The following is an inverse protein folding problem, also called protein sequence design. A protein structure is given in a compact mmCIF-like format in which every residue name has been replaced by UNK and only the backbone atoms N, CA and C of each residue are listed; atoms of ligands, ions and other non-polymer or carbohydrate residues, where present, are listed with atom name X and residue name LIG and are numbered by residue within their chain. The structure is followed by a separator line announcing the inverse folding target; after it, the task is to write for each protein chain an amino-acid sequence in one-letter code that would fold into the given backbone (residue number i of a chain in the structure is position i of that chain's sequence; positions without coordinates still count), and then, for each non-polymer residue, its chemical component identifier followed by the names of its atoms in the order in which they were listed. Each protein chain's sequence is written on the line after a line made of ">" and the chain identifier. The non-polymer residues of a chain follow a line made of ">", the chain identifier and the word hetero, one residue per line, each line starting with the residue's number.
data_IF_997409873370
#
_entry.id   IF_997409873370
#
_cell.length_a   1.000
_cell.length_b   1.000
_cell.length_c   1.000
_cell.angle_alpha   90.00
_cell.angle_beta   90.00
_cell.angle_gamma   90.00
#
_symmetry.space_group_name_H-M   'P 1'
#
loop_
_entity.id
_entity.type
_entity.pdbx_description
1 polymer ?
#
# COMPACT_ATOMS: atom_id res chain seq x y z
N UNK A 1 -18.71 -10.08 -23.64
CA UNK A 1 -18.26 -9.14 -24.21
C UNK A 1 -18.60 -7.60 -23.95
N UNK A 2 -19.54 -7.57 -22.84
CA UNK A 2 -20.35 -6.30 -22.94
C UNK A 2 -19.47 -5.62 -22.27
N UNK A 3 -19.53 -4.03 -22.57
CA UNK A 3 -19.13 -3.08 -21.76
C UNK A 3 -19.84 -2.88 -20.54
N UNK A 4 -18.71 -2.42 -19.32
CA UNK A 4 -19.22 -1.77 -18.09
C UNK A 4 -19.50 -0.81 -17.99
N UNK A 5 -20.29 -0.02 -17.03
CA UNK A 5 -20.40 1.08 -16.74
C UNK A 5 -19.25 1.49 -15.45
N UNK A 6 -18.79 2.64 -15.48
CA UNK A 6 -17.75 3.28 -14.19
C UNK A 6 -18.83 2.69 -12.48
N UNK A 7 -20.26 2.99 -12.51
CA UNK A 7 -20.60 2.43 -11.41
C UNK A 7 -20.81 1.22 -10.80
N UNK A 8 -21.04 0.63 -11.87
CA UNK A 8 -21.26 -1.20 -11.58
C UNK A 8 -19.62 -1.72 -11.62
N UNK A 9 -18.76 -1.38 -12.47
CA UNK A 9 -17.23 -1.97 -12.14
C UNK A 9 -16.66 -1.45 -10.48
N UNK A 10 -17.22 -0.07 -10.06
CA UNK A 10 -17.15 0.23 -8.63
C UNK A 10 -17.89 -0.48 -7.94
N UNK A 11 -18.97 -0.86 -8.02
CA UNK A 11 -19.58 -1.85 -6.83
C UNK A 11 -19.06 -3.47 -6.71
N UNK A 12 -18.66 -3.84 -8.14
CA UNK A 12 -17.88 -5.01 -8.18
C UNK A 12 -16.20 -4.82 -7.66
N UNK A 13 -15.77 -3.70 -7.26
CA UNK A 13 -14.07 -4.12 -6.77
C UNK A 13 -13.40 -3.91 -8.07
N UNK A 14 -13.88 -3.29 -9.06
CA UNK A 14 -12.91 -3.36 -10.30
C UNK A 14 -12.55 -2.03 -10.02
N UNK A 15 -12.84 -1.10 -10.11
CA UNK A 15 -12.34 0.36 -9.88
C UNK A 15 -12.29 0.88 -8.01
N UNK A 16 -11.37 1.55 -7.56
CA UNK A 16 -11.17 1.98 -5.93
C UNK A 16 -12.11 3.09 -5.86
N UNK A 17 -12.13 4.06 -6.51
CA UNK A 17 -13.09 5.44 -6.62
C UNK A 17 -13.34 6.21 -8.18
N UNK A 18 -14.81 6.68 -8.06
CA UNK A 18 -15.15 6.99 -9.21
C UNK A 18 -14.65 8.65 -8.73
N UNK A 19 -15.25 9.83 -9.84
CA UNK A 19 -14.25 11.40 -9.99
C UNK A 19 -15.90 11.66 -11.05
N UNK A 20 -15.80 13.00 -10.88
CA UNK A 20 -15.97 14.16 -12.74
C UNK A 20 -15.26 13.71 -13.51
N UNK A 21 -16.22 13.33 -14.52
CA UNK A 21 -15.41 13.90 -15.93
C UNK A 21 -14.25 14.87 -16.12
N UNK A 22 -12.94 14.60 -16.58
CA UNK A 22 -11.56 15.00 -16.46
C UNK A 22 -10.99 14.89 -15.29
N UNK A 23 -11.60 14.34 -13.94
CA UNK A 23 -10.61 14.52 -12.69
C UNK A 23 -9.95 13.29 -12.14
N UNK A 24 -9.83 12.15 -13.21
CA UNK A 24 -9.53 11.22 -12.57
C UNK A 24 -7.77 10.69 -12.50
N UNK A 25 -7.29 12.03 -13.51
CA UNK A 25 -5.68 12.25 -13.54
C UNK A 25 -5.29 12.67 -11.72
N UNK A 26 -6.10 13.43 -12.21
CA UNK A 26 -5.25 14.46 -10.58
C UNK A 26 -5.97 13.65 -9.27
N UNK A 27 -6.82 13.26 -9.36
CA UNK A 27 -7.20 12.18 -8.02
C UNK A 27 -6.31 11.14 -7.80
N UNK A 28 -6.04 10.73 -9.13
CA UNK A 28 -4.71 9.32 -8.76
C UNK A 28 -3.78 9.82 -8.52
N UNK A 29 -3.26 11.20 -8.91
CA UNK A 29 -1.98 11.81 -8.62
C UNK A 29 -1.97 12.02 -6.82
N UNK A 30 -3.18 12.90 -6.28
CA UNK A 30 -3.39 13.02 -4.81
C UNK A 30 -3.38 11.08 -4.12
N UNK A 31 -3.75 10.90 -4.48
CA UNK A 31 -4.13 9.41 -4.31
C UNK A 31 -2.68 8.67 -3.68
N UNK A 32 -1.67 8.76 -5.19
CA UNK A 32 -0.16 8.75 -4.98
C UNK A 32 0.66 9.27 -4.47
N UNK A 33 0.42 10.49 -4.19
CA UNK A 33 1.23 11.31 -3.17
C UNK A 33 0.59 11.02 -1.90
N UNK A 34 -0.11 11.01 -1.00
CA UNK A 34 -0.59 9.75 0.04
C UNK A 34 0.01 8.96 0.27
N UNK A 35 0.17 7.98 -0.23
CA UNK A 35 1.01 6.59 -0.31
C UNK A 35 2.08 6.95 -0.57
N UNK A 36 3.04 8.02 -1.36
CA UNK A 36 3.91 8.30 -1.01
C UNK A 36 4.60 8.69 0.38
N UNK A 37 3.87 9.57 1.00
CA UNK A 37 4.16 10.06 2.17
C UNK A 37 4.26 8.81 3.55
N UNK A 38 4.45 7.63 2.95
CA UNK A 38 4.27 6.21 3.57
C UNK A 38 5.83 5.74 3.77
N UNK A 39 6.47 4.87 4.36
CA UNK A 39 7.40 4.35 4.40
C UNK A 39 7.42 3.30 3.09
N UNK A 40 8.44 3.59 2.14
CA UNK A 40 8.49 3.06 1.02
C UNK A 40 8.78 1.36 0.99
N UNK A 41 9.64 0.99 1.96
CA UNK A 41 9.61 -0.31 2.12
C UNK A 41 8.88 -0.91 2.62
N UNK A 42 8.12 -0.35 3.84
CA UNK A 42 6.23 -1.27 3.85
C UNK A 42 5.75 -0.67 3.40
N UNK A 43 5.60 0.12 2.34
CA UNK A 43 4.32 -0.18 0.94
C UNK A 43 4.60 -0.98 0.29
N UNK A 44 5.82 -1.60 -0.04
CA UNK A 44 6.48 -2.54 -1.24
C UNK A 44 5.99 -3.68 -1.12
N UNK A 45 6.50 -4.01 0.85
CA UNK A 45 6.72 -5.33 0.75
C UNK A 45 4.91 -5.83 1.07
N UNK A 46 4.27 -4.50 1.90
CA UNK A 46 2.92 -4.94 2.03
C UNK A 46 2.28 -5.42 0.46
N UNK A 47 2.52 -4.47 -0.67
CA UNK A 47 1.75 -5.01 -2.02
C UNK A 47 2.41 -6.82 -2.25
N UNK A 48 3.95 -6.72 -1.78
CA UNK A 48 4.24 -7.89 -2.52
C UNK A 48 3.59 -8.93 -1.52
N UNK A 49 3.27 -8.99 -0.10
CA UNK A 49 2.72 -10.31 0.81
C UNK A 49 1.55 -10.54 -0.17
N UNK A 50 0.12 -8.64 -0.20
CA UNK A 50 -1.03 -9.25 -1.17
C UNK A 50 -1.02 -10.36 -2.29
N UNK A 51 -0.21 -9.68 -2.77
CA UNK A 51 0.10 -10.45 -4.32
C UNK A 51 0.71 -12.31 -3.85
N UNK A 52 1.73 -12.33 -2.99
CA UNK A 52 2.01 -13.57 -2.55
C UNK A 52 1.30 -14.81 -2.21
N UNK A 53 0.46 -14.18 -1.01
CA UNK A 53 -0.43 -14.98 -0.41
C UNK A 53 -1.67 -15.59 -0.61
N UNK A 54 -1.67 -14.75 -2.27
CA UNK A 54 -2.99 -15.82 -2.75
C UNK A 54 -2.82 -16.96 -3.04
N UNK A 55 -1.63 -17.66 -2.86
CA UNK A 55 -1.08 -19.22 -2.87
C UNK A 55 -0.48 -19.57 -1.79
N UNK A 56 -0.92 -18.74 -0.96
CA UNK A 56 -0.39 -19.15 0.41
C UNK A 56 -1.24 -20.17 1.07
N UNK A 57 -1.06 -21.14 1.75
CA UNK A 57 -2.78 -21.94 3.01
C UNK A 57 -2.18 -21.21 4.24
N UNK A 58 -3.10 -21.05 5.06
CA UNK A 58 -3.22 -20.48 6.51
C UNK A 58 -2.34 -20.88 7.46
N UNK A 59 -1.56 -22.23 7.12
CA UNK A 59 -0.37 -22.83 8.31
C UNK A 59 0.65 -22.33 7.81
N UNK A 60 0.87 -21.74 6.86
CA UNK A 60 2.35 -21.38 6.18
C UNK A 60 1.88 -19.44 6.17
N UNK A 61 0.97 -18.63 6.15
CA UNK A 61 0.77 -18.00 5.25
C UNK A 61 2.33 -16.90 6.80
N UNK A 62 1.52 -16.65 7.52
CA UNK A 62 2.18 -15.98 8.64
C UNK A 62 3.84 -16.42 8.55
N UNK A 63 4.40 -17.33 8.69
CA UNK A 63 5.45 -17.99 8.73
C UNK A 63 6.25 -17.54 6.95
N UNK A 64 5.49 -17.28 6.18
CA UNK A 64 5.68 -16.34 4.95
C UNK A 64 5.99 -15.45 5.00
N UNK A 65 4.74 -14.38 5.65
CA UNK A 65 4.82 -12.92 6.17
C UNK A 65 5.68 -12.66 6.82
N UNK A 66 5.90 -13.20 7.85
CA UNK A 66 7.31 -13.00 8.45
C UNK A 66 8.41 -12.88 8.09
N UNK A 67 8.83 -13.69 7.11
CA UNK A 67 10.34 -13.33 6.41
C UNK A 67 10.47 -12.51 5.69
N UNK A 68 9.15 -11.66 4.86
CA UNK A 68 9.20 -10.69 4.28
C UNK A 68 9.35 -9.50 5.00
N UNK A 69 8.18 -9.34 6.17
CA UNK A 69 8.09 -7.93 7.30
C UNK A 69 9.42 -8.13 7.88
N UNK A 70 10.22 -9.05 8.37
CA UNK A 70 11.10 -8.98 8.88
C UNK A 70 12.19 -7.61 9.00
N UNK A 71 13.00 -7.91 7.97
CA UNK A 71 13.76 -6.85 6.93
C UNK A 71 12.98 -5.57 7.51
N UNK A 72 11.57 -4.98 6.97
CA UNK A 72 11.16 -3.97 7.15
C UNK A 72 11.42 -3.35 8.76
N UNK A 73 10.78 -4.41 9.28
CA UNK A 73 10.91 -4.17 11.14
C UNK A 73 12.42 -4.00 11.84
N UNK A 74 13.12 -4.07 11.43
CA UNK A 74 14.88 -3.60 11.29
C UNK A 74 15.25 -2.85 10.60
N UNK A 75 14.46 -2.03 9.86
CA UNK A 75 15.28 -1.14 9.07
C UNK A 75 15.51 -0.20 9.43
N UNK A 76 15.84 1.14 9.00
CA UNK A 76 16.18 2.83 9.53
C UNK A 76 15.06 3.16 9.15
N UNK A 77 14.08 2.78 8.14
CA UNK A 77 12.77 3.57 7.68
C UNK A 77 11.78 3.34 9.17
N UNK A 78 12.25 2.14 10.27
CA UNK A 78 10.92 1.56 10.90
C UNK A 78 11.67 2.89 11.94
N UNK A 79 12.84 2.88 12.42
CA UNK A 79 13.01 3.70 13.16
C UNK A 79 12.45 4.86 13.51
N UNK A 80 12.90 5.56 11.91
CA UNK A 80 12.51 6.72 11.88
C UNK A 80 10.87 7.15 11.86
N UNK A 81 10.45 5.69 11.27
CA UNK A 81 8.81 5.65 11.92
C UNK A 81 8.57 6.03 13.33
N UNK A 82 8.84 5.07 13.64
CA UNK A 82 8.41 5.57 15.54
C UNK A 82 8.90 6.88 16.24
N UNK A 83 10.16 7.14 15.56
CA UNK A 83 10.84 8.01 16.25
C UNK A 83 10.37 9.44 16.17
N UNK A 84 9.51 9.93 14.55
CA UNK A 84 8.49 11.18 14.31
C UNK A 84 7.77 11.06 14.36
N UNK A 85 6.62 9.84 15.11
CA UNK A 85 5.35 9.31 15.80
C UNK A 85 5.61 9.66 16.92
N UNK A 86 6.43 9.40 17.60
CA UNK A 86 6.81 9.65 19.33
C UNK A 86 6.74 11.25 19.06
N UNK A 87 8.25 12.06 18.18
CA UNK A 87 8.01 13.33 18.19
C UNK A 87 7.32 14.24 17.44
N UNK A 88 5.66 13.04 16.97
CA UNK A 88 4.85 14.25 16.10
C UNK A 88 5.24 15.02 14.82
N UNK A 89 6.16 14.82 14.55
CA UNK A 89 6.51 15.78 13.13
C UNK A 89 6.20 14.39 11.77
N UNK A 90 6.87 14.83 10.90
CA UNK A 90 6.52 14.10 9.44
C UNK A 90 7.83 13.13 9.21
N UNK A 91 7.62 12.04 9.25
CA UNK A 91 8.67 11.21 8.84
C UNK A 91 9.88 11.44 7.75
N UNK A 92 11.12 11.33 7.68
CA UNK A 92 11.92 11.65 6.37
C UNK A 92 12.90 10.06 6.00
N UNK A 93 11.72 9.19 5.15
CA UNK A 93 12.02 8.01 4.53
C UNK A 93 13.41 8.22 3.84
N UNK A 94 14.64 6.99 3.57
CA UNK A 94 15.64 7.11 3.08
C UNK A 94 15.50 5.48 2.52
N UNK A 95 14.63 4.79 2.37
CA UNK A 95 14.51 3.41 1.85
C UNK A 95 15.18 2.38 2.43
N UNK A 96 15.70 2.58 3.00
CA UNK A 96 16.84 1.63 3.85
C UNK A 96 16.31 1.28 5.21
#
# INVERSE_FOLDING_TARGET
>A
GEFMGADRAMAMGLINQLTAPGEALATARALAAQIAENGPLAVKVSKAIIKASRDWSDDEAFTKQHALTQPVFTSEDAIEGATAFAEKRKPQWTGR
#
